data_IF_564476647710
#
_entry.id   IF_564476647710
#
_cell.length_a   1.000
_cell.length_b   1.000
_cell.length_c   1.000
_cell.angle_alpha   90.00
_cell.angle_beta   90.00
_cell.angle_gamma   90.00
#
_symmetry.space_group_name_H-M   'P 1'
#
loop_
_entity.id
_entity.type
_entity.pdbx_description
1 polymer ?
#
# COMPACT_ATOMS: atom_id res chain seq x y z
N UNK A 1 5.78 5.96 2.09
CA UNK A 1 4.54 5.57 1.01
C UNK A 1 4.08 6.66 0.39
N UNK A 2 3.22 7.36 0.23
CA UNK A 2 2.99 8.73 -0.24
C UNK A 2 3.80 8.95 -1.37
N UNK A 3 5.13 9.36 -0.99
CA UNK A 3 6.27 9.51 -1.70
C UNK A 3 6.47 8.72 -3.18
N UNK A 4 6.48 7.23 -2.70
CA UNK A 4 6.35 5.88 -3.36
C UNK A 4 5.23 5.86 -4.53
N UNK A 5 3.95 6.06 -4.06
CA UNK A 5 2.70 6.20 -4.30
C UNK A 5 2.65 7.17 -5.67
N UNK A 6 2.85 8.41 -5.64
CA UNK A 6 3.14 10.19 -6.14
C UNK A 6 4.58 9.69 -7.13
N UNK A 7 5.57 9.10 -7.00
CA UNK A 7 6.52 9.18 -7.66
C UNK A 7 6.35 7.74 -8.68
N UNK A 8 5.63 6.46 -8.62
CA UNK A 8 5.03 5.70 -9.49
C UNK A 8 3.75 6.36 -10.37
N UNK A 9 3.00 7.37 -10.11
CA UNK A 9 2.20 8.07 -11.18
C UNK A 9 2.95 9.23 -11.64
N UNK A 10 3.42 9.75 -10.82
CA UNK A 10 4.12 10.82 -12.22
C UNK A 10 5.00 10.57 -13.35
N UNK A 11 6.17 9.17 -12.68
CA UNK A 11 7.06 8.73 -13.66
C UNK A 11 5.96 7.74 -15.25
N UNK A 12 4.69 7.41 -14.57
CA UNK A 12 4.02 6.62 -15.56
C UNK A 12 3.36 7.64 -16.32
N UNK A 13 2.99 8.87 -15.66
CA UNK A 13 2.34 10.03 -16.62
C UNK A 13 3.23 10.61 -17.51
N UNK A 14 4.41 10.61 -17.44
CA UNK A 14 5.80 11.11 -17.78
C UNK A 14 6.17 10.30 -19.13
N UNK A 15 5.98 8.85 -19.05
CA UNK A 15 6.26 7.47 -20.02
C UNK A 15 4.73 7.70 -20.53
N UNK A 16 3.95 7.85 -20.73
CA UNK A 16 2.61 7.68 -21.37
C UNK A 16 2.95 8.54 -22.20
N UNK A 17 3.65 9.98 -21.66
CA UNK A 17 3.05 11.25 -22.47
C UNK A 17 4.04 10.97 -24.00
N UNK A 18 5.39 10.16 -23.97
CA UNK A 18 6.18 9.79 -24.47
C UNK A 18 6.00 8.85 -25.63
N UNK A 19 5.07 7.89 -25.19
CA UNK A 19 4.77 6.83 -26.20
C UNK A 19 3.01 7.15 -26.51
N UNK A 20 3.10 7.74 -27.58
CA UNK A 20 1.63 7.73 -28.07
C UNK A 20 0.82 6.55 -28.17
N UNK A 21 1.54 5.09 -27.84
CA UNK A 21 0.49 4.00 -28.30
C UNK A 21 -0.71 4.10 -27.04
N UNK A 22 -1.92 4.02 -27.20
CA UNK A 22 -2.53 4.05 -25.91
C UNK A 22 -2.22 2.71 -25.21
N UNK A 23 -2.04 2.85 -23.79
CA UNK A 23 -2.27 1.51 -22.96
C UNK A 23 -3.61 0.62 -23.04
N UNK A 24 -3.35 -0.83 -22.87
CA UNK A 24 -4.85 -1.27 -23.55
C UNK A 24 -5.48 -1.33 -21.98
N UNK A 25 -5.77 -0.60 -20.98
CA UNK A 25 -6.59 -0.69 -20.10
C UNK A 25 -6.68 1.73 -19.61
N UNK A 26 -7.08 2.58 -20.23
CA UNK A 26 -6.54 3.73 -20.64
C UNK A 26 -7.96 4.17 -19.40
N UNK A 27 -7.89 4.39 -18.34
CA UNK A 27 -8.89 5.29 -17.56
C UNK A 27 -9.64 6.59 -17.76
N UNK A 28 -10.49 6.82 -18.09
CA UNK A 28 -10.93 7.90 -18.70
C UNK A 28 -10.40 9.80 -17.70
N UNK A 29 -10.48 9.55 -17.12
CA UNK A 29 -9.39 10.74 -16.81
C UNK A 29 -8.59 10.46 -15.73
N UNK A 30 -6.89 10.01 -16.14
CA UNK A 30 -5.74 10.56 -15.45
C UNK A 30 -5.68 11.19 -14.68
N UNK A 31 -5.21 11.57 -12.95
CA UNK A 31 -4.39 12.65 -12.40
C UNK A 31 -3.48 13.65 -12.89
N UNK A 32 -3.81 14.75 -13.18
CA UNK A 32 -2.88 15.23 -13.39
C UNK A 32 -2.06 16.52 -12.95
N UNK A 33 -3.30 16.92 -11.46
CA UNK A 33 -2.82 18.06 -10.52
C UNK A 33 -2.16 17.17 -8.93
N UNK A 34 -1.50 17.68 -8.53
CA UNK A 34 -1.16 16.79 -7.41
C UNK A 34 -0.69 17.72 -6.57
N UNK A 35 -1.32 17.75 -5.11
CA UNK A 35 -1.27 18.49 -3.85
C UNK A 35 -0.55 17.61 -2.84
N UNK A 36 0.40 17.51 -2.14
CA UNK A 36 1.15 17.01 -1.70
C UNK A 36 0.86 18.10 0.17
N UNK A 37 0.21 17.52 1.16
CA UNK A 37 0.79 18.20 2.78
C UNK A 37 0.96 17.21 3.41
N UNK A 38 2.24 18.08 4.16
CA UNK A 38 3.02 17.41 5.19
C UNK A 38 3.56 18.36 6.25
N UNK A 39 3.33 17.95 7.55
CA UNK A 39 3.47 18.43 8.57
C UNK A 39 4.54 19.52 9.10
N UNK A 40 6.09 19.64 8.48
CA UNK A 40 6.84 20.10 8.77
C UNK A 40 7.56 20.60 7.64
N UNK A 41 7.90 21.81 7.50
CA UNK A 41 9.13 22.24 6.81
C UNK A 41 9.92 21.28 6.05
N UNK A 42 10.56 20.96 6.87
CA UNK A 42 11.94 19.91 6.52
C UNK A 42 10.99 18.33 5.38
N UNK A 43 9.95 18.23 5.86
CA UNK A 43 9.02 17.26 5.21
C UNK A 43 8.94 17.71 3.75
N UNK A 44 8.48 18.89 3.75
CA UNK A 44 8.02 20.01 2.25
C UNK A 44 9.25 19.55 1.51
N UNK A 45 10.52 19.77 1.68
CA UNK A 45 11.72 19.99 1.27
C UNK A 45 12.31 18.89 0.92
N UNK A 46 11.82 17.58 1.68
CA UNK A 46 12.36 16.24 1.18
C UNK A 46 10.97 15.51 -0.07
N UNK A 47 10.16 16.09 -0.10
CA UNK A 47 8.80 15.73 -0.62
C UNK A 47 8.94 16.24 -2.53
N UNK A 48 9.96 17.94 -2.40
CA UNK A 48 9.77 18.03 -3.40
C UNK A 48 11.01 17.57 -3.94
N UNK A 49 12.40 17.42 -2.91
CA UNK A 49 13.69 17.01 -3.63
C UNK A 49 13.19 15.54 -4.33
N UNK A 50 12.43 14.71 -3.77
CA UNK A 50 12.33 13.26 -4.28
C UNK A 50 10.98 13.39 -5.78
N UNK A 51 10.14 14.23 -5.89
CA UNK A 51 9.15 14.29 -6.79
C UNK A 51 9.17 15.70 -7.52
N UNK A 52 9.96 16.97 -7.40
CA UNK A 52 9.74 18.05 -8.50
C UNK A 52 11.18 17.25 -9.67
N UNK A 53 11.75 16.00 -9.82
CA UNK A 53 12.47 15.39 -11.52
C UNK A 53 11.55 15.16 -11.28
N UNK A 54 10.75 14.28 -11.06
CA UNK A 54 9.36 13.55 -12.03
C UNK A 54 8.64 14.34 -12.65
N UNK A 55 8.07 15.95 -12.37
CA UNK A 55 7.00 16.51 -12.66
C UNK A 55 7.67 16.79 -14.12
N UNK A 56 6.38 16.99 -14.84
CA UNK A 56 6.68 17.64 -16.48
C UNK A 56 6.28 18.50 -16.71
N UNK A 57 6.04 19.78 -17.17
CA UNK A 57 4.98 20.77 -16.66
C UNK A 57 4.10 20.56 -17.63
N UNK A 58 4.43 20.09 -18.86
CA UNK A 58 3.30 19.99 -19.95
C UNK A 58 2.29 18.92 -19.70
N UNK A 59 2.20 17.78 -18.51
CA UNK A 59 1.82 16.69 -18.34
C UNK A 59 1.18 16.67 -17.20
N UNK A 60 1.61 17.05 -15.67
CA UNK A 60 1.13 17.06 -14.38
C UNK A 60 2.35 17.98 -13.75
N UNK A 61 1.49 18.77 -12.43
CA UNK A 61 1.73 19.72 -11.68
C UNK A 61 1.56 19.06 -10.48
N UNK A 62 3.01 19.34 -9.50
CA UNK A 62 2.51 19.66 -8.47
C UNK A 62 3.28 20.39 -7.33
N UNK A 63 2.01 20.69 -6.20
CA UNK A 63 2.59 21.41 -4.91
C UNK A 63 2.78 20.85 -3.78
N UNK A 64 3.24 21.20 -3.17
CA UNK A 64 4.21 20.55 -1.95
C UNK A 64 3.72 22.00 -0.60
N UNK A 65 3.03 21.50 0.27
CA UNK A 65 2.20 22.32 0.93
C UNK A 65 2.43 21.51 2.39
N UNK A 66 2.56 22.67 3.15
CA UNK A 66 2.20 22.67 4.85
C UNK A 66 0.80 22.19 5.32
N UNK A 67 0.55 21.12 6.35
CA UNK A 67 -0.67 20.78 6.66
C UNK A 67 -1.80 21.93 7.03
N UNK A 68 -1.10 23.12 7.10
CA UNK A 68 -2.14 24.09 7.72
C UNK A 68 -3.40 24.60 6.36
N UNK A 69 -2.64 24.00 5.45
CA UNK A 69 -3.30 23.82 3.80
C UNK A 69 -3.66 22.82 3.24
N UNK A 70 -4.41 22.05 4.61
CA UNK A 70 -4.85 20.59 4.08
C UNK A 70 -6.73 21.04 3.46
N UNK A 71 -7.52 21.56 4.77
CA UNK A 71 -8.77 22.15 4.16
C UNK A 71 -8.90 22.49 2.55
N UNK A 72 -8.53 23.35 2.32
CA UNK A 72 -8.25 24.12 0.55
C UNK A 72 -7.35 22.95 0.16
N UNK A 73 -6.04 22.44 0.18
CA UNK A 73 -6.19 20.84 -0.59
C UNK A 73 -7.42 19.72 -0.97
N UNK A 74 -7.57 19.73 0.50
CA UNK A 74 -8.95 18.62 -0.20
C UNK A 74 -10.61 19.46 -0.38
N UNK A 75 -10.49 20.82 -0.54
CA UNK A 75 -11.43 21.59 -1.48
C UNK A 75 -11.08 21.21 -2.75
N UNK A 76 -9.98 21.53 -3.27
CA UNK A 76 -9.19 21.14 -5.03
C UNK A 76 -9.20 19.84 -5.15
N UNK A 77 -9.18 18.98 -4.45
CA UNK A 77 -8.76 17.66 -4.56
C UNK A 77 -10.26 16.95 -5.18
N UNK A 78 -10.10 16.05 -6.33
CA UNK A 78 -11.41 14.93 -6.23
C UNK A 78 -11.02 13.40 -5.54
N UNK A 79 -9.56 13.19 -5.10
CA UNK A 79 -9.39 12.31 -4.52
C UNK A 79 -8.62 12.75 -3.56
N UNK A 80 -8.31 12.47 -2.71
CA UNK A 80 -7.83 12.50 -1.37
C UNK A 80 -7.38 11.30 -0.65
N UNK A 81 -5.46 11.34 -1.07
CA UNK A 81 -4.75 10.08 -0.14
C UNK A 81 -4.81 9.95 1.48
N UNK A 82 -5.40 9.73 2.12
CA UNK A 82 -5.28 9.37 3.62
C UNK A 82 -3.94 8.88 3.83
N UNK A 83 -2.70 9.39 3.93
CA UNK A 83 -1.17 8.66 4.52
C UNK A 83 -0.44 8.71 5.66
N UNK A 84 -1.51 9.66 6.48
CA UNK A 84 -0.62 10.04 8.02
C UNK A 84 -1.10 8.74 9.14
N UNK A 85 -0.98 8.80 10.09
CA UNK A 85 -0.40 8.22 11.17
C UNK A 85 -2.13 7.89 11.91
N UNK A 86 -3.13 6.52 12.17
CA UNK A 86 -4.09 6.07 12.25
C UNK A 86 -5.24 7.10 12.82
N UNK A 87 -4.22 7.37 14.17
CA UNK A 87 -4.67 8.14 15.31
C UNK A 87 -4.58 9.81 14.89
N UNK A 88 -4.13 10.01 13.80
CA UNK A 88 -4.28 11.65 13.35
C UNK A 88 -5.93 11.71 12.33
N UNK A 89 -6.24 10.56 11.90
CA UNK A 89 -7.15 10.34 10.71
C UNK A 89 -8.73 11.43 10.82
N UNK A 90 -9.09 11.12 12.45
CA UNK A 90 -10.38 11.82 12.70
C UNK A 90 -10.07 13.55 12.95
N UNK A 91 -8.90 13.60 13.75
CA UNK A 91 -8.48 15.43 13.59
C UNK A 91 -8.31 16.11 12.22
N UNK A 92 -7.73 15.05 11.33
CA UNK A 92 -7.84 15.60 10.48
C UNK A 92 -8.96 16.14 9.49
N UNK A 93 -9.74 14.99 9.51
CA UNK A 93 -11.16 14.71 8.61
C UNK A 93 -12.01 16.44 9.47
N UNK A 94 -12.03 16.36 10.86
CA UNK A 94 -12.58 16.80 11.64
C UNK A 94 -11.93 18.65 11.66
N UNK A 95 -11.00 18.76 11.08
CA UNK A 95 -10.81 20.30 10.99
C UNK A 95 -11.68 21.52 10.33
N UNK A 96 -11.81 21.79 10.87
CA UNK A 96 -12.68 23.53 11.08
C UNK A 96 -12.46 24.17 9.18
N UNK A 97 -13.37 24.14 8.55
CA UNK A 97 -13.98 24.50 7.09
C UNK A 97 -13.41 22.76 6.00
N UNK A 98 -13.32 21.81 6.82
CA UNK A 98 -13.22 20.30 6.24
C UNK A 98 -14.62 20.15 6.01
N UNK A 99 -15.95 20.36 6.59
CA UNK A 99 -16.86 20.11 5.98
C UNK A 99 -17.27 20.58 4.84
N UNK A 100 -16.95 22.00 4.15
CA UNK A 100 -17.46 22.14 3.12
C UNK A 100 -16.50 22.27 2.45
N UNK A 101 -14.97 21.61 2.46
CA UNK A 101 -14.51 21.27 1.70
C UNK A 101 -14.55 19.88 0.54
N UNK A 102 -15.12 19.24 1.51
CA UNK A 102 -15.36 17.85 1.54
C UNK A 102 -17.14 17.58 1.01
N UNK A 103 -17.71 19.08 0.74
CA UNK A 103 -18.84 19.03 -0.08
C UNK A 103 -18.73 18.88 -1.31
N UNK A 104 -19.64 18.39 -2.26
CA UNK A 104 -19.79 18.53 -3.41
C UNK A 104 -20.08 19.94 -4.37
N UNK A 105 -19.44 20.65 -4.08
CA UNK A 105 -20.34 21.58 -4.60
C UNK A 105 -21.13 21.99 -6.18
N UNK A 106 -22.24 21.82 -6.64
CA UNK A 106 -22.96 21.69 -7.85
C UNK A 106 -22.67 23.03 -8.57
N UNK A 107 -21.85 22.66 -9.62
CA UNK A 107 -21.49 24.08 -10.67
C UNK A 107 -22.71 23.76 -11.71
N UNK A 108 -23.71 24.54 -11.91
CA UNK A 108 -24.23 24.94 -12.92
C UNK A 108 -23.64 24.46 -14.47
N UNK A 109 -24.00 23.41 -14.63
CA UNK A 109 -23.51 22.29 -16.04
C UNK A 109 -23.01 21.15 -15.85
N UNK A 110 -22.13 21.08 -14.75
CA UNK A 110 -21.21 20.07 -14.35
C UNK A 110 -21.39 19.29 -13.47
N UNK A 111 -21.78 18.61 -13.30
CA UNK A 111 -22.39 17.31 -12.40
C UNK A 111 -20.84 17.09 -11.50
N UNK A 112 -20.30 17.83 -10.83
CA UNK A 112 -18.95 16.98 -9.77
C UNK A 112 -19.14 15.79 -9.56
N UNK A 113 -18.74 14.99 -9.93
CA UNK A 113 -18.75 13.32 -9.12
C UNK A 113 -18.46 13.74 -8.12
N UNK A 114 -18.90 12.70 -6.77
CA UNK A 114 -18.81 12.35 -5.73
C UNK A 114 -16.90 12.59 -5.57
N UNK A 115 -16.41 13.13 -4.04
CA UNK A 115 -14.83 13.03 -3.77
C UNK A 115 -14.38 11.49 -3.62
N UNK A 116 -13.26 10.96 -4.05
CA UNK A 116 -12.83 10.03 -3.24
C UNK A 116 -11.89 9.97 -2.54
N UNK A 117 -11.92 9.34 -0.95
CA UNK A 117 -10.81 9.42 0.10
C UNK A 117 -10.45 7.64 -0.15
N UNK A 118 -9.06 7.54 -0.38
CA UNK A 118 -8.38 6.29 -0.08
C UNK A 118 -7.25 6.64 0.88
N UNK A 119 -7.90 5.65 1.71
CA UNK A 119 -7.29 5.31 3.28
C UNK A 119 -6.19 4.28 2.92
N UNK A 120 -4.81 4.54 2.97
CA UNK A 120 -3.41 3.93 3.73
C UNK A 120 -3.19 3.68 5.26
N UNK A 121 -4.08 4.17 5.71
CA UNK A 121 -3.91 3.90 7.19
C UNK A 121 -4.53 2.06 7.54
N UNK A 122 -3.13 1.83 8.33
CA UNK A 122 -3.40 0.18 8.86
C UNK A 122 -4.47 1.04 10.18
N UNK A 123 -5.09 -0.61 10.26
CA UNK A 123 -6.25 -0.58 11.36
C UNK A 123 -7.52 0.98 11.39
N UNK A 124 -7.56 1.11 10.36
CA UNK A 124 -8.75 2.39 10.23
C UNK A 124 -9.60 1.73 8.66
N UNK A 125 -11.10 1.33 9.50
CA UNK A 125 -11.67 0.37 8.61
C UNK A 125 -12.53 1.31 7.68
N UNK A 126 -13.27 0.94 6.61
CA UNK A 126 -14.18 1.91 5.84
C UNK A 126 -15.61 2.13 7.01
N UNK A 127 -15.78 1.58 7.86
CA UNK A 127 -16.66 1.93 8.79
C UNK A 127 -16.72 3.08 9.35
N UNK A 128 -15.04 2.87 10.70
CA UNK A 128 -14.93 3.88 10.90
C UNK A 128 -14.17 5.71 10.23
N UNK A 129 -14.25 5.81 9.12
CA UNK A 129 -14.24 6.40 8.22
C UNK A 129 -15.24 6.95 8.14
N UNK A 130 -16.12 6.74 7.84
CA UNK A 130 -17.93 6.60 7.20
C UNK A 130 -18.47 7.36 8.40
N UNK A 131 -17.94 6.41 9.86
CA UNK A 131 -18.54 7.26 11.06
C UNK A 131 -18.13 9.08 11.41
N UNK A 132 -16.59 9.10 11.53
CA UNK A 132 -15.77 10.21 11.42
C UNK A 132 -16.74 11.07 10.04
N UNK A 133 -16.93 11.01 9.43
CA UNK A 133 -17.78 11.52 8.00
C UNK A 133 -18.98 12.07 8.72
N UNK A 134 -19.33 11.57 8.99
CA UNK A 134 -21.07 11.63 9.51
C UNK A 134 -21.31 11.78 10.76
N UNK A 135 -20.32 11.63 11.91
CA UNK A 135 -20.75 12.19 13.04
C UNK A 135 -19.46 13.62 13.51
N UNK A 136 -18.23 13.52 12.91
CA UNK A 136 -17.49 14.36 13.66
C UNK A 136 -17.68 15.30 12.58
N UNK A 137 -17.94 15.09 11.26
CA UNK A 137 -17.48 16.19 10.33
C UNK A 137 -18.78 16.65 10.34
N UNK A 138 -20.64 16.10 10.10
CA UNK A 138 -21.17 16.39 10.47
C UNK A 138 -21.62 15.99 8.07
N UNK A 139 -21.22 15.42 7.91
CA UNK A 139 -21.86 15.18 6.21
C UNK A 139 -23.18 14.47 5.86
N UNK A 140 -23.60 14.69 5.51
CA UNK A 140 -25.29 14.20 4.82
C UNK A 140 -25.28 13.21 4.08
N UNK A 141 -25.36 11.58 3.63
CA UNK A 141 -25.56 10.50 3.09
C UNK A 141 -25.19 11.08 1.82
N UNK A 142 -25.74 11.96 1.12
CA UNK A 142 -25.65 12.64 -0.18
C UNK A 142 -24.45 13.14 -0.43
N UNK A 143 -23.94 13.67 0.30
CA UNK A 143 -22.17 14.67 0.25
C UNK A 143 -21.49 13.21 0.95
N UNK A 144 -21.45 11.95 1.12
CA UNK A 144 -20.56 11.67 1.66
C UNK A 144 -19.26 11.19 0.61
N UNK A 145 -18.18 11.04 0.83
CA UNK A 145 -17.44 10.57 -0.42
C UNK A 145 -17.45 9.10 -0.51
N UNK A 146 -17.14 8.55 -1.79
CA UNK A 146 -16.65 7.66 -1.78
C UNK A 146 -15.42 7.20 -0.73
N UNK A 147 -15.83 5.82 0.14
CA UNK A 147 -14.22 5.26 0.92
C UNK A 147 -13.97 4.48 0.85
N UNK A 148 -12.71 4.22 0.30
CA UNK A 148 -12.18 2.81 0.08
C UNK A 148 -10.59 2.78 0.77
N UNK A 149 -10.59 1.55 1.36
CA UNK A 149 -9.19 1.06 1.83
C UNK A 149 -8.35 0.69 1.02
N UNK A 150 -6.72 1.25 1.06
CA UNK A 150 -6.00 0.52 0.24
C UNK A 150 -4.48 0.03 1.22
N UNK A 151 -4.20 -0.80 0.98
CA UNK A 151 -3.03 -1.60 1.87
C UNK A 151 -1.90 -1.98 1.25
N UNK A 152 -1.08 -0.80 0.46
CA UNK A 152 0.30 -1.02 -0.20
C UNK A 152 1.48 -1.74 0.84
N UNK A 153 2.50 -2.02 0.91
CA UNK A 153 3.76 -2.37 1.45
C UNK A 153 4.99 -1.19 1.07
N UNK A 154 6.09 -1.62 1.84
CA UNK A 154 7.27 -0.93 1.80
C UNK A 154 8.31 -1.30 0.21
N UNK A 155 7.88 -1.86 -0.38
CA UNK A 155 8.07 -2.64 -1.81
C UNK A 155 7.94 -1.20 -3.09
N UNK A 156 6.55 -0.50 -2.78
CA UNK A 156 6.20 0.64 -3.18
C UNK A 156 7.34 1.36 -3.87
N UNK A 157 8.86 1.38 -3.48
CA UNK A 157 9.95 1.63 -3.49
C UNK A 157 10.42 1.77 -4.79
N UNK A 158 10.63 0.34 -4.89
CA UNK A 158 11.09 -0.26 -5.88
C UNK A 158 9.57 -1.02 -7.05
N UNK A 159 8.52 -0.25 -6.88
CA UNK A 159 7.86 -0.99 -7.88
C UNK A 159 7.32 -2.26 -8.03
N UNK A 160 7.24 -3.01 -6.41
CA UNK A 160 7.38 -4.19 -6.15
C UNK A 160 6.01 -4.35 -4.95
N UNK A 161 5.22 -3.68 -4.96
CA UNK A 161 4.49 -3.56 -3.78
C UNK A 161 3.09 -4.69 -4.19
N UNK A 162 2.67 -5.26 -3.21
CA UNK A 162 1.52 -5.85 -3.26
C UNK A 162 0.19 -5.35 -2.87
N UNK A 163 -0.91 -4.60 -3.29
CA UNK A 163 -1.33 -3.40 -2.25
C UNK A 163 -2.48 -4.38 -2.73
N UNK A 164 -3.23 -4.25 -1.96
CA UNK A 164 -4.75 -5.24 -1.62
C UNK A 164 -5.87 -4.27 -1.38
N UNK A 165 -6.72 -3.60 -2.17
CA UNK A 165 -7.92 -2.97 -2.40
C UNK A 165 -9.30 -3.83 -1.67
N UNK A 166 -10.18 -2.91 -0.53
CA UNK A 166 -11.27 -3.87 -0.01
C UNK A 166 -11.97 -3.70 -0.90
N UNK A 167 -13.13 -4.96 -1.44
CA UNK A 167 -14.49 -4.24 -1.96
C UNK A 167 -16.04 -3.68 -1.42
N UNK A 168 -16.02 -2.72 -1.91
CA UNK A 168 -17.73 -1.96 -1.11
C UNK A 168 -18.80 -2.87 -1.79
N UNK A 169 -19.74 -2.58 -0.84
CA UNK A 169 -21.02 -2.62 -1.30
C UNK A 169 -21.94 -1.61 -1.04
N UNK A 170 -22.39 -1.01 -2.02
CA UNK A 170 -22.25 -1.61 -3.28
C UNK A 170 -21.28 -1.87 -3.93
N UNK A 171 -20.69 -2.46 -5.18
CA UNK A 171 -19.85 -2.14 -5.95
C UNK A 171 -19.45 -0.54 -6.49
N UNK A 172 -18.54 -0.50 -6.49
CA UNK A 172 -17.79 1.00 -6.84
C UNK A 172 -18.05 0.88 -8.68
N UNK A 173 -18.11 2.08 -9.09
CA UNK A 173 -18.14 2.28 -10.37
C UNK A 173 -17.30 1.92 -11.30
N UNK A 174 -17.47 1.28 -12.44
CA UNK A 174 -16.18 0.86 -13.20
C UNK A 174 -15.23 1.79 -13.62
N UNK A 175 -15.52 3.23 -13.57
CA UNK A 175 -14.68 4.21 -14.13
C UNK A 175 -13.79 4.67 -12.76
N UNK A 176 -13.90 4.51 -11.41
CA UNK A 176 -13.23 4.45 -10.28
C UNK A 176 -12.43 3.46 -9.88
N UNK A 177 -12.85 2.27 -10.21
CA UNK A 177 -12.36 0.89 -10.18
C UNK A 177 -11.00 0.87 -10.91
N UNK A 178 -11.00 1.22 -12.21
CA UNK A 178 -10.18 1.74 -13.29
C UNK A 178 -8.78 2.43 -12.42
N UNK A 179 -9.49 3.39 -12.20
CA UNK A 179 -9.04 4.49 -11.64
C UNK A 179 -7.81 3.86 -10.27
N UNK A 180 -8.56 3.45 -9.67
CA UNK A 180 -7.84 2.91 -8.44
C UNK A 180 -6.67 1.69 -8.94
N UNK A 181 -6.96 1.38 -9.55
CA UNK A 181 -6.34 -0.29 -10.45
C UNK A 181 -4.99 0.55 -10.71
N UNK A 182 -5.19 1.41 -11.59
CA UNK A 182 -4.30 2.24 -12.23
C UNK A 182 -2.83 3.11 -11.02
N UNK A 183 -3.90 3.58 -10.39
CA UNK A 183 -2.79 4.17 -9.27
C UNK A 183 -1.93 3.33 -8.59
N UNK A 184 -2.25 2.16 -8.26
CA UNK A 184 -1.80 1.39 -7.33
C UNK A 184 -0.70 0.25 -8.33
N UNK A 185 -0.92 -0.08 -9.27
CA UNK A 185 -0.42 -0.84 -10.38
C UNK A 185 0.89 -0.08 -10.75
N UNK A 186 1.51 1.55 -10.60
CA UNK A 186 1.92 2.29 -10.68
C UNK A 186 3.32 1.86 -9.70
N UNK A 187 3.01 0.80 -8.34
CA UNK A 187 3.67 0.72 -7.22
C UNK A 187 3.86 -0.45 -7.29
N UNK A 188 2.90 -1.59 -8.19
CA UNK A 188 3.51 -2.92 -8.05
C UNK A 188 1.84 -3.40 -8.37
N UNK A 189 1.44 -5.16 -8.01
CA UNK A 189 0.44 -5.31 -8.29
C UNK A 189 -0.76 -5.34 -7.01
N UNK A 190 -2.04 -5.15 -7.82
CA UNK A 190 -3.35 -5.27 -6.99
C UNK A 190 -4.33 -6.01 -6.91
N UNK A 191 -4.76 -6.31 -5.81
CA UNK A 191 -5.28 -7.43 -5.62
C UNK A 191 -7.26 -7.04 -5.01
N UNK A 192 -8.16 -6.74 -5.30
CA UNK A 192 -9.72 -6.58 -4.73
C UNK A 192 -9.71 -7.65 -3.47
N UNK A 193 -10.14 -7.22 -2.49
CA UNK A 193 -10.71 -8.45 -1.34
C UNK A 193 -11.48 -8.07 -0.38
N UNK A 194 -12.46 -8.93 0.11
CA UNK A 194 -13.33 -8.29 0.64
C UNK A 194 -12.65 -7.45 2.27
N UNK A 195 -13.63 -6.32 2.96
CA UNK A 195 -13.09 -6.08 3.63
C UNK A 195 -12.15 -7.09 5.19
N UNK A 196 -13.39 -8.22 5.43
CA UNK A 196 -12.76 -8.68 6.46
C UNK A 196 -11.75 -9.60 6.15
N UNK A 197 -10.77 -9.34 5.33
CA UNK A 197 -9.97 -10.01 4.57
C UNK A 197 -8.52 -8.64 5.07
N UNK A 198 -8.84 -7.73 5.41
CA UNK A 198 -7.51 -6.70 5.11
C UNK A 198 -6.94 -7.04 6.13
N UNK A 199 -7.02 -7.30 7.43
CA UNK A 199 -6.37 -7.54 8.61
C UNK A 199 -5.10 -8.53 8.71
N UNK A 200 -5.43 -9.84 7.28
CA UNK A 200 -4.52 -10.82 7.28
C UNK A 200 -3.84 -10.06 5.91
N UNK A 201 -4.15 -9.42 5.43
CA UNK A 201 -3.64 -8.81 4.06
C UNK A 201 -2.73 -8.21 4.36
N UNK A 202 -2.63 -7.28 5.87
CA UNK A 202 -1.85 -5.96 6.26
C UNK A 202 -0.41 -7.32 7.40
N UNK A 203 -1.21 -8.13 7.84
CA UNK A 203 0.18 -9.14 8.01
C UNK A 203 0.57 -10.03 7.26
N UNK A 204 -0.04 -10.03 6.11
CA UNK A 204 0.99 -11.01 5.06
C UNK A 204 1.22 -10.33 4.01
N UNK A 205 1.22 -9.16 3.54
CA UNK A 205 1.53 -8.52 2.70
C UNK A 205 2.63 -7.18 2.67
N UNK A 206 2.12 -6.33 4.08
CA UNK A 206 2.80 -5.30 4.61
C UNK A 206 3.93 -5.72 5.59
N UNK A 207 3.78 -6.79 6.72
CA UNK A 207 4.65 -7.03 7.73
C UNK A 207 5.04 -8.31 7.03
N UNK A 208 4.65 -9.12 6.16
CA UNK A 208 5.43 -10.01 5.77
C UNK A 208 6.68 -9.43 5.09
N UNK A 209 6.99 -8.24 4.54
CA UNK A 209 8.37 -7.78 4.03
C UNK A 209 9.57 -8.01 5.38
N UNK A 210 9.26 -7.79 6.72
CA UNK A 210 10.09 -8.00 7.55
C UNK A 210 10.21 -9.37 7.78
N UNK A 211 9.50 -10.36 7.86
CA UNK A 211 9.57 -11.69 7.96
C UNK A 211 10.15 -12.44 6.89
N UNK A 212 9.77 -12.13 5.35
CA UNK A 212 10.74 -12.40 4.19
C UNK A 212 12.43 -11.70 4.13
N UNK A 213 12.78 -10.46 5.17
CA UNK A 213 13.70 -9.98 4.74
C UNK A 213 14.91 -10.55 6.29
N UNK A 214 13.96 -10.96 6.90
CA UNK A 214 14.12 -11.84 8.13
C UNK A 214 14.88 -13.34 7.70
N UNK A 215 14.33 -14.10 7.13
CA UNK A 215 14.30 -15.20 6.50
C UNK A 215 15.33 -15.36 5.47
N UNK A 216 15.80 -14.14 4.63
CA UNK A 216 16.96 -13.76 3.87
C UNK A 216 18.34 -13.74 4.31
N UNK A 217 17.86 -12.32 5.60
CA UNK A 217 19.53 -12.51 6.41
C UNK A 217 19.98 -13.72 7.34
N UNK A 218 18.69 -14.47 7.71
CA UNK A 218 19.31 -15.78 7.97
C UNK A 218 19.93 -16.58 7.02
N UNK A 219 19.34 -16.73 5.90
CA UNK A 219 20.24 -17.57 4.61
C UNK A 219 21.62 -16.95 4.62
N UNK A 220 21.48 -15.54 4.11
CA UNK A 220 23.03 -15.00 4.17
C UNK A 220 24.28 -15.50 5.25
N UNK A 221 23.39 -15.63 6.85
CA UNK A 221 24.28 -15.92 7.76
C UNK A 221 24.81 -17.14 7.74
N UNK A 222 24.33 -18.23 7.48
CA UNK A 222 24.50 -19.61 7.11
C UNK A 222 25.49 -19.41 5.79
N UNK A 223 25.28 -18.79 5.19
CA UNK A 223 26.46 -18.38 3.89
C UNK A 223 27.93 -18.26 4.08
N UNK A 224 27.50 -17.07 5.14
CA UNK A 224 28.76 -16.18 5.59
C UNK A 224 29.99 -17.60 6.55
N UNK A 225 28.68 -18.22 7.59
CA UNK A 225 29.35 -19.08 8.36
C UNK A 225 30.01 -20.00 7.33
N UNK A 226 29.64 -20.75 6.10
CA UNK A 226 30.37 -21.38 5.34
C UNK A 226 31.49 -20.89 4.10
N UNK A 227 31.69 -19.20 4.60
CA UNK A 227 32.87 -18.15 3.95
C UNK A 227 32.76 -17.47 3.07
N UNK A 228 31.58 -17.38 2.70
CA UNK A 228 30.79 -17.05 2.09
C UNK A 228 31.19 -15.19 2.20
N UNK A 229 31.74 -14.15 1.51
CA UNK A 229 31.89 -12.40 2.22
C UNK A 229 30.47 -11.98 2.24
N UNK A 230 29.95 -11.48 3.06
CA UNK A 230 28.68 -10.68 3.68
C UNK A 230 27.95 -10.32 2.69
N UNK A 231 29.13 -9.30 1.50
CA UNK A 231 28.15 -8.55 0.42
C UNK A 231 27.09 -9.58 -0.52
N UNK A 232 27.93 -10.96 -0.77
CA UNK A 232 28.26 -12.02 -1.77
C UNK A 232 26.47 -12.68 -1.48
N UNK A 233 26.77 -13.02 -0.06
CA UNK A 233 25.89 -14.07 1.05
C UNK A 233 24.38 -13.24 0.60
N UNK A 234 24.42 -11.87 1.44
CA UNK A 234 23.18 -10.80 1.12
C UNK A 234 23.10 -10.86 -0.72
N UNK A 235 23.59 -10.47 -1.33
CA UNK A 235 22.73 -10.74 -2.52
C UNK A 235 22.43 -11.64 -3.14
N UNK A 236 23.21 -13.01 -3.15
CA UNK A 236 22.82 -13.95 -3.49
C UNK A 236 21.54 -14.73 -2.83
N UNK A 237 21.31 -14.37 -0.95
CA UNK A 237 20.17 -14.83 -0.66
C UNK A 237 18.66 -13.98 -1.02
N UNK A 238 19.14 -12.73 -1.45
CA UNK A 238 18.19 -11.75 -2.28
C UNK A 238 17.54 -12.20 -3.07
N UNK A 239 18.40 -12.51 -4.34
CA UNK A 239 18.57 -12.91 -5.88
C UNK A 239 17.72 -13.92 -5.97
N UNK A 240 17.80 -15.19 -5.07
CA UNK A 240 17.30 -16.59 -5.03
C UNK A 240 16.13 -16.42 -4.36
N UNK A 241 15.62 -15.81 -3.25
CA UNK A 241 14.26 -15.92 -2.95
C UNK A 241 13.39 -15.12 -4.08
N UNK A 242 14.01 -14.27 -4.33
CA UNK A 242 13.30 -13.14 -5.65
C UNK A 242 12.93 -14.37 -6.81
N UNK A 243 13.64 -15.10 -7.19
CA UNK A 243 13.90 -16.10 -8.44
C UNK A 243 12.90 -17.16 -7.93
N UNK A 244 12.82 -17.98 -6.59
CA UNK A 244 11.85 -18.85 -6.19
C UNK A 244 10.07 -18.00 -6.24
N UNK A 245 10.19 -16.88 -5.45
CA UNK A 245 9.18 -15.75 -5.84
C UNK A 245 8.54 -15.76 -7.18
N UNK A 246 9.28 -15.28 -8.13
CA UNK A 246 8.86 -15.21 -9.53
C UNK A 246 8.75 -16.84 -10.08
N UNK A 247 8.94 -17.83 -9.84
CA UNK A 247 8.73 -19.02 -10.32
C UNK A 247 7.43 -19.86 -9.97
N UNK A 248 6.93 -19.07 -8.61
CA UNK A 248 5.43 -19.00 -7.93
C UNK A 248 4.75 -17.96 -8.64
N UNK A 249 4.59 -17.10 -8.86
CA UNK A 249 4.06 -15.72 -9.72
C UNK A 249 3.62 -16.43 -11.14
N UNK A 250 4.65 -17.32 -11.76
CA UNK A 250 4.49 -17.92 -13.04
C UNK A 250 3.65 -18.83 -13.06
N UNK A 251 3.16 -19.44 -12.01
CA UNK A 251 2.20 -20.31 -11.78
C UNK A 251 2.50 -21.55 -10.68
N UNK A 252 4.30 -21.81 -10.78
CA UNK A 252 4.53 -23.12 -9.59
C UNK A 252 3.54 -22.82 -8.67
N UNK A 253 3.27 -24.32 -8.17
CA UNK A 253 2.94 -24.56 -6.76
C UNK A 253 4.05 -25.00 -5.98
N UNK A 254 4.23 -23.97 -4.65
CA UNK A 254 5.13 -23.84 -3.97
C UNK A 254 5.91 -25.39 -3.45
N UNK A 255 4.73 -26.05 -3.25
CA UNK A 255 5.49 -27.71 -2.68
C UNK A 255 5.99 -28.39 -3.91
N UNK A 256 5.83 -28.39 -5.04
CA UNK A 256 5.96 -28.63 -6.36
C UNK A 256 7.21 -27.99 -6.48
N UNK A 257 7.64 -26.72 -6.38
CA UNK A 257 9.24 -26.16 -6.67
C UNK A 257 9.56 -26.55 -6.07
N UNK A 258 9.10 -27.18 -4.75
CA UNK A 258 10.43 -27.34 -3.62
C UNK A 258 10.81 -28.95 -3.92
N UNK A 259 9.70 -29.82 -4.30
CA UNK A 259 10.20 -31.09 -4.86
C UNK A 259 11.01 -31.02 -6.16
N UNK A 260 10.96 -30.18 -6.86
CA UNK A 260 11.52 -30.19 -8.21
C UNK A 260 13.12 -29.63 -8.09
N UNK A 261 13.22 -29.06 -7.18
CA UNK A 261 15.05 -28.68 -6.68
C UNK A 261 15.50 -29.79 -5.67
N UNK A 262 14.44 -30.55 -5.67
CA UNK A 262 15.22 -31.43 -4.17
C UNK A 262 15.31 -33.02 -5.16
N UNK A 263 16.69 -32.85 -4.99
CA UNK A 263 17.46 -34.75 -5.99
C UNK A 263 17.55 -35.48 -4.75
N UNK A 264 17.41 -36.83 -5.07
CA UNK A 264 17.45 -37.96 -4.25
C UNK A 264 19.54 -38.06 -3.25
N UNK A 265 19.72 -37.68 -1.83
CA UNK A 265 21.01 -37.44 -1.79
C UNK A 265 21.40 -36.49 -1.97
N UNK A 266 21.01 -35.46 -2.66
CA UNK A 266 21.66 -33.89 -2.61
C UNK A 266 21.32 -32.92 -1.48
N UNK A 267 22.18 -31.52 -1.78
CA UNK A 267 22.35 -31.30 -0.70
C UNK A 267 20.93 -30.12 -0.09
N UNK A 268 20.45 -30.08 -1.23
CA UNK A 268 18.46 -29.27 -0.88
C UNK A 268 17.76 -30.74 0.05
N UNK A 269 17.65 -31.69 0.12
CA UNK A 269 16.71 -32.30 0.85
C UNK A 269 17.75 -32.38 2.12
N UNK A 270 18.75 -32.41 2.69
CA UNK A 270 19.68 -32.18 3.70
C UNK A 270 19.43 -30.56 4.15
N UNK A 271 19.08 -29.94 3.86
CA UNK A 271 18.72 -28.38 4.23
C UNK A 271 17.21 -28.39 4.56
N UNK A 272 16.63 -29.16 3.94
CA UNK A 272 15.61 -29.32 3.93
C UNK A 272 15.06 -29.91 5.32
N UNK A 273 15.38 -31.16 5.47
CA UNK A 273 15.32 -32.01 6.80
C UNK A 273 15.87 -30.89 8.32
N UNK A 274 16.76 -29.86 8.24
CA UNK A 274 16.88 -29.36 9.39
C UNK A 274 15.69 -28.00 9.21
N UNK A 275 14.87 -27.47 8.10
CA UNK A 275 14.16 -26.36 8.02
C UNK A 275 12.69 -27.06 9.04
N UNK A 276 13.03 -28.67 8.40
CA UNK A 276 11.35 -29.03 9.08
C UNK A 276 11.64 -29.38 10.56
N UNK A 277 12.96 -29.83 10.74
CA UNK A 277 13.08 -30.06 12.44
C UNK A 277 13.30 -28.91 13.34
N UNK A 278 13.42 -27.83 12.58
CA UNK A 278 13.81 -26.52 13.36
C UNK A 278 12.40 -26.04 13.50
N UNK A 279 11.13 -26.72 13.04
CA UNK A 279 9.54 -25.95 12.73
C UNK A 279 9.72 -24.60 12.31
N UNK A 280 10.09 -24.16 11.67
CA UNK A 280 10.17 -23.29 10.41
C UNK A 280 8.97 -23.49 9.67
N UNK A 281 8.05 -23.77 9.15
CA UNK A 281 6.72 -23.55 8.24
C UNK A 281 5.79 -23.43 9.53
N UNK A 282 5.88 -23.70 11.12
CA UNK A 282 4.67 -23.87 12.14
C UNK A 282 5.39 -22.18 12.19
N UNK A 283 6.43 -22.03 12.36
CA UNK A 283 6.96 -20.45 12.94
C UNK A 283 5.94 -19.73 12.37
N UNK A 284 6.48 -19.79 10.71
CA UNK A 284 5.97 -18.31 10.07
C UNK A 284 4.90 -18.38 9.71
N UNK A 285 4.16 -19.82 9.57
CA UNK A 285 2.42 -20.07 9.50
C UNK A 285 1.82 -18.73 11.15
N UNK A 286 2.45 -19.05 12.32
CA UNK A 286 2.55 -18.64 13.35
C UNK A 286 2.54 -17.52 13.25
N UNK A 287 3.79 -16.68 13.17
CA UNK A 287 3.99 -14.89 13.09
C UNK A 287 2.92 -14.30 12.07
N UNK A 288 2.26 -15.36 10.61
CA UNK A 288 0.91 -14.39 10.03
C UNK A 288 0.26 -14.42 10.80
N UNK A 289 -0.49 -15.60 11.26
CA UNK A 289 -1.95 -15.49 12.72
C UNK A 289 -1.48 -14.37 13.27
N UNK A 290 -0.25 -14.36 14.02
CA UNK A 290 -0.07 -13.41 15.60
C UNK A 290 0.01 -11.72 14.86
N UNK A 291 0.32 -11.37 13.54
CA UNK A 291 0.33 -10.29 13.42
C UNK A 291 -1.02 -9.89 12.79
N UNK A 292 -1.71 -10.80 12.09
CA UNK A 292 -3.11 -11.06 12.22
C UNK A 292 -4.12 -10.30 13.19
N UNK A 293 -4.00 -11.24 14.55
CA UNK A 293 -4.84 -10.94 15.73
C UNK A 293 -4.33 -9.65 15.69
N UNK A 294 -2.74 -9.26 16.30
CA UNK A 294 -2.29 -7.40 16.24
C UNK A 294 -2.85 -6.60 15.84
N UNK A 295 -3.13 -6.78 14.18
CA UNK A 295 -3.67 -5.94 13.10
C UNK A 295 -5.18 -5.39 13.51
N UNK A 296 -5.71 -6.97 13.64
CA UNK A 296 -7.29 -6.38 14.09
C UNK A 296 -7.39 -5.50 15.16
N UNK A 297 -6.79 -5.97 16.49
CA UNK A 297 -6.65 -4.79 17.63
C UNK A 297 -6.11 -3.52 17.37
N UNK A 298 -5.56 -3.53 16.54
CA UNK A 298 -5.05 -1.69 16.42
C UNK A 298 -6.34 -1.06 15.94
N UNK A 299 -7.17 -1.57 15.26
CA UNK A 299 -8.68 -0.70 14.46
C UNK A 299 -9.55 -0.43 15.80
N UNK A 300 -9.39 -1.03 16.76
CA UNK A 300 -10.34 -0.98 17.86
C UNK A 300 -10.15 0.42 18.83
N UNK A 301 -9.75 1.11 18.57
CA UNK A 301 -9.30 2.31 19.12
C UNK A 301 -9.16 2.45 20.63
N UNK A 302 -8.52 1.16 20.91
CA UNK A 302 -8.17 0.90 22.54
C UNK A 302 -6.86 0.26 22.77
N UNK A 303 -5.71 0.16 21.65
CA UNK A 303 -4.60 -0.78 21.87
C UNK A 303 -3.25 0.11 21.46
N UNK A 304 -3.47 1.29 22.88
CA UNK A 304 -1.60 1.70 22.79
C UNK A 304 -0.46 0.84 23.14
N UNK A 305 -0.99 -0.73 23.67
CA UNK A 305 0.07 -1.81 24.14
C UNK A 305 -0.63 -3.12 23.51
N UNK A 306 -0.89 -3.16 22.60
CA UNK A 306 -0.81 -4.85 21.88
C UNK A 306 0.51 -5.62 21.67
N UNK A 307 0.29 -6.08 23.17
CA UNK A 307 1.59 -7.39 23.46
C UNK A 307 0.85 -8.30 22.72
N UNK A 308 1.41 -8.79 22.19
CA UNK A 308 0.96 -10.24 21.35
C UNK A 308 0.55 -11.24 22.09
N UNK A 309 -0.50 -12.07 21.51
CA UNK A 309 -1.30 -13.40 21.95
C UNK A 309 0.04 -14.04 22.21
N UNK A 310 0.72 -14.28 23.44
CA UNK A 310 1.49 -15.29 23.49
C UNK A 310 1.08 -16.73 23.96
N UNK A 311 0.50 -17.71 23.04
CA UNK A 311 -1.04 -18.68 23.39
C UNK A 311 0.54 -19.87 22.77
#
# INVERSE_FOLDING_TARGET
MGISILSGILSSLSSIAQDPSPPPTNPPALPRHFIATVRSPSSVAKVESALSPLVKPSVSTLRVLQSTSNVSAAAEADIILLGCKPYMVSGLLSASGMKDALTVKHTEGHARSQKIIISICAGVTVPDLERVLREDVGLSADNLPIVVRAMPNTASKIRESMTVINTVDPPLPDTVTELLTWIFERIGEVVYLPPHLMDICTSLCASGTAFFALMMEAAADGGVAMGLPRAEANRMAAQTMRGAAGLVLEGEHPAILREKVSTPGGCTIGGLLVLEEGGVRAAVARAVREATVVASLLGGGGAKNVNGTRH
#
